data_IF_525455545924
#
_entry.id   IF_525455545924
#
_cell.length_a   1.000
_cell.length_b   1.000
_cell.length_c   1.000
_cell.angle_alpha   90.00
_cell.angle_beta   90.00
_cell.angle_gamma   90.00
#
_symmetry.space_group_name_H-M   'P 1'
#
loop_
_entity.id
_entity.type
_entity.pdbx_description
1 polymer ?
#
# COMPACT_ATOMS: atom_id res chain seq x y z
N UNK A 1 29.70 -24.85 14.12
CA UNK A 1 29.76 -24.78 12.69
C UNK A 1 28.85 -25.47 12.01
N UNK A 2 28.19 -25.50 11.50
CA UNK A 2 27.46 -26.82 10.16
C UNK A 2 27.21 -26.09 8.95
N UNK A 3 28.26 -26.46 8.04
CA UNK A 3 28.16 -26.19 6.93
C UNK A 3 26.50 -26.68 6.22
N UNK A 4 25.68 -26.20 6.05
CA UNK A 4 24.72 -26.65 5.09
C UNK A 4 24.65 -26.68 3.36
N UNK A 5 25.47 -27.50 3.16
CA UNK A 5 25.47 -27.77 1.58
C UNK A 5 24.39 -27.87 0.63
N UNK A 6 23.76 -27.00 0.07
CA UNK A 6 22.64 -27.25 -0.84
C UNK A 6 23.41 -27.80 -2.08
N UNK A 7 23.23 -29.02 -2.30
CA UNK A 7 22.98 -29.71 -3.30
C UNK A 7 22.27 -30.12 -3.88
N UNK A 8 21.46 -29.48 -4.57
CA UNK A 8 20.12 -29.87 -5.78
C UNK A 8 19.48 -28.76 -6.07
N UNK A 9 20.02 -27.81 -6.24
CA UNK A 9 18.80 -26.62 -6.62
C UNK A 9 18.86 -27.10 -8.18
N UNK A 10 17.44 -27.58 -8.79
CA UNK A 10 16.99 -27.58 -9.76
C UNK A 10 17.30 -26.27 -10.30
N UNK A 11 17.99 -25.81 -11.76
CA UNK A 11 17.43 -24.89 -11.96
C UNK A 11 16.68 -25.19 -13.26
N UNK A 12 15.47 -24.52 -12.60
CA UNK A 12 14.16 -23.97 -13.51
C UNK A 12 14.51 -23.16 -14.59
N UNK A 13 13.93 -24.08 -15.95
CA UNK A 13 14.27 -23.39 -17.22
C UNK A 13 13.92 -22.14 -17.75
N UNK A 14 14.64 -21.57 -18.15
CA UNK A 14 14.32 -19.68 -18.41
C UNK A 14 13.77 -19.58 -18.98
N UNK A 15 12.78 -20.64 -19.56
CA UNK A 15 11.84 -20.42 -21.02
C UNK A 15 10.49 -20.93 -19.97
N UNK A 16 10.07 -21.11 -18.99
CA UNK A 16 9.32 -21.32 -18.05
C UNK A 16 8.81 -19.65 -17.42
N UNK A 17 7.42 -19.69 -17.15
CA UNK A 17 6.82 -18.53 -17.38
C UNK A 17 7.19 -17.99 -15.57
N UNK A 18 7.67 -19.03 -14.98
CA UNK A 18 8.19 -18.72 -13.12
C UNK A 18 9.24 -18.93 -13.27
N UNK A 19 10.38 -19.06 -14.36
CA UNK A 19 11.75 -18.90 -14.65
C UNK A 19 11.79 -17.69 -14.49
N UNK A 20 11.37 -17.25 -16.29
CA UNK A 20 11.64 -15.77 -16.20
C UNK A 20 11.05 -14.53 -15.29
N UNK A 21 9.53 -14.87 -14.31
CA UNK A 21 9.73 -14.25 -13.44
C UNK A 21 10.80 -14.50 -12.24
N UNK A 22 11.37 -15.13 -11.96
CA UNK A 22 12.47 -15.62 -10.70
C UNK A 22 13.70 -14.67 -11.84
N UNK A 23 14.25 -14.73 -12.87
CA UNK A 23 15.25 -13.80 -13.66
C UNK A 23 14.61 -12.67 -13.50
N UNK A 24 14.02 -11.79 -13.46
CA UNK A 24 13.05 -10.31 -13.10
C UNK A 24 14.06 -10.28 -12.06
N UNK A 25 13.46 -10.67 -10.91
CA UNK A 25 13.60 -10.59 -9.64
C UNK A 25 14.69 -10.84 -9.38
N UNK A 26 16.05 -11.31 -9.95
CA UNK A 26 17.37 -11.35 -9.38
C UNK A 26 17.88 -10.45 -9.91
N UNK A 27 17.57 -10.10 -11.05
CA UNK A 27 18.04 -8.93 -12.19
C UNK A 27 17.36 -8.06 -11.17
N UNK A 28 16.46 -7.44 -11.02
CA UNK A 28 15.78 -6.71 -9.95
C UNK A 28 16.95 -6.20 -9.13
N UNK A 29 17.27 -7.45 -8.11
CA UNK A 29 18.05 -7.28 -6.98
C UNK A 29 19.23 -6.52 -7.42
N UNK A 30 19.87 -7.15 -8.43
CA UNK A 30 20.81 -6.65 -8.57
C UNK A 30 21.40 -5.19 -9.02
N UNK A 31 20.10 -4.70 -9.58
CA UNK A 31 20.49 -3.38 -10.40
C UNK A 31 19.63 -2.41 -8.95
N UNK A 32 18.67 -3.01 -8.18
CA UNK A 32 18.71 -2.48 -7.19
C UNK A 32 20.15 -1.52 -5.76
N UNK A 33 20.93 -2.62 -6.46
CA UNK A 33 22.67 -2.49 -5.55
C UNK A 33 22.96 -0.98 -6.26
N UNK A 34 22.85 -1.08 -7.70
CA UNK A 34 23.90 0.06 -8.11
C UNK A 34 23.10 1.56 -8.36
N UNK A 35 21.58 1.57 -7.95
CA UNK A 35 20.84 2.24 -7.97
C UNK A 35 21.45 3.93 -6.78
N UNK A 36 21.92 4.97 -7.20
CA UNK A 36 22.28 6.26 -6.47
C UNK A 36 21.14 6.49 -5.77
N UNK A 37 21.42 6.42 -4.12
CA UNK A 37 20.51 7.10 -3.46
C UNK A 37 20.18 8.71 -4.10
N UNK A 38 20.63 9.13 -4.46
CA UNK A 38 20.94 10.73 -5.19
C UNK A 38 19.96 10.55 -6.23
N UNK A 39 19.48 9.76 -7.31
CA UNK A 39 18.60 9.76 -8.44
C UNK A 39 17.72 8.71 -7.92
N UNK A 40 17.57 7.89 -7.20
CA UNK A 40 16.27 7.78 -6.57
C UNK A 40 15.23 8.73 -5.86
N UNK A 41 15.91 10.13 -5.01
CA UNK A 41 15.45 10.94 -4.26
C UNK A 41 15.33 11.98 -5.11
N UNK A 42 15.76 11.94 -6.59
CA UNK A 42 15.46 13.34 -7.65
C UNK A 42 13.95 12.61 -8.35
N UNK A 43 14.06 11.55 -8.60
CA UNK A 43 12.96 10.72 -9.07
C UNK A 43 11.52 10.58 -8.18
N UNK A 44 11.79 10.45 -6.94
CA UNK A 44 10.77 10.91 -6.36
C UNK A 44 10.08 12.12 -5.93
N UNK A 45 10.62 12.63 -5.49
CA UNK A 45 10.44 14.13 -5.57
C UNK A 45 10.14 14.88 -6.90
N UNK A 46 10.39 14.34 -7.71
CA UNK A 46 9.67 14.34 -9.54
C UNK A 46 8.42 14.10 -9.56
N UNK A 47 8.01 13.17 -8.94
CA UNK A 47 6.65 12.18 -8.47
C UNK A 47 5.81 13.63 -7.73
N UNK A 48 6.42 13.84 -6.77
CA UNK A 48 5.83 14.39 -5.64
C UNK A 48 5.45 15.64 -6.39
N UNK A 49 6.14 16.43 -6.80
CA UNK A 49 5.94 17.41 -6.96
C UNK A 49 5.17 17.70 -8.69
N UNK A 50 4.95 16.51 -9.15
CA UNK A 50 4.19 16.30 -10.34
C UNK A 50 2.65 15.80 -10.20
N UNK A 51 2.51 14.82 -9.14
CA UNK A 51 1.34 14.53 -8.97
C UNK A 51 0.98 14.34 -7.56
N UNK A 52 1.66 14.70 -6.79
CA UNK A 52 1.02 14.96 -5.07
C UNK A 52 0.99 15.97 -4.90
N UNK A 53 1.76 17.13 -5.13
CA UNK A 53 1.19 18.80 -4.92
C UNK A 53 0.23 18.76 -5.78
N UNK A 54 -0.13 18.78 -6.80
CA UNK A 54 -1.10 18.94 -7.87
C UNK A 54 -2.85 18.22 -7.16
N UNK A 55 -2.35 16.87 -5.76
CA UNK A 55 -3.48 16.32 -5.44
C UNK A 55 -4.44 15.42 -6.62
N UNK A 56 -3.60 14.72 -7.54
CA UNK A 56 -3.48 14.14 -8.46
C UNK A 56 -3.90 12.43 -8.05
N UNK A 57 -4.86 12.12 -8.22
CA UNK A 57 -5.02 10.48 -7.98
C UNK A 57 -6.08 9.78 -8.55
N UNK A 58 -6.32 8.68 -8.85
CA UNK A 58 -6.46 7.70 -9.51
C UNK A 58 -8.18 7.78 -9.68
N UNK A 59 -8.98 8.29 -9.06
CA UNK A 59 -10.35 8.67 -8.75
C UNK A 59 -10.53 10.20 -8.59
N UNK A 60 -11.60 10.82 -9.14
CA UNK A 60 -12.35 12.24 -8.54
C UNK A 60 -12.18 12.23 -7.10
N UNK A 61 -11.54 12.98 -6.53
CA UNK A 61 -11.53 13.19 -5.03
C UNK A 61 -12.89 14.16 -4.19
N UNK A 62 -13.52 13.80 -3.35
CA UNK A 62 -14.43 15.32 -2.66
C UNK A 62 -13.16 15.76 -1.83
N UNK A 63 -13.29 17.25 -1.78
CA UNK A 63 -12.94 18.28 -0.92
C UNK A 63 -13.17 18.27 0.25
N UNK A 64 -13.59 17.59 1.23
CA UNK A 64 -13.98 17.20 2.47
C UNK A 64 -12.83 17.35 3.23
N UNK A 65 -13.12 18.30 4.06
CA UNK A 65 -11.68 18.38 4.65
C UNK A 65 -11.91 17.44 6.13
N UNK A 66 -11.13 16.73 6.48
CA UNK A 66 -10.68 16.22 7.79
C UNK A 66 -10.02 16.54 8.70
N UNK A 67 -10.37 17.23 9.30
CA UNK A 67 -9.42 17.73 10.55
C UNK A 67 -8.59 16.62 11.61
N UNK A 68 -8.83 15.59 11.54
CA UNK A 68 -8.53 14.79 12.41
C UNK A 68 -6.91 14.68 12.29
N UNK A 69 -6.07 13.96 12.96
CA UNK A 69 -4.42 13.83 13.03
C UNK A 69 -4.06 11.92 13.47
N UNK A 70 -3.49 11.85 13.46
CA UNK A 70 -2.31 10.64 14.32
C UNK A 70 -3.43 9.78 14.05
N UNK A 71 -3.92 9.08 12.87
CA UNK A 71 -5.26 7.61 13.13
C UNK A 71 -4.80 6.48 11.86
N UNK A 72 -5.00 5.33 12.04
CA UNK A 72 -4.69 4.63 10.87
C UNK A 72 -5.67 4.64 9.82
N UNK A 73 -5.24 4.82 8.59
CA UNK A 73 -6.21 4.67 7.27
C UNK A 73 -6.42 3.86 6.26
N UNK A 74 -7.55 3.44 6.48
CA UNK A 74 -7.74 1.84 5.45
C UNK A 74 -8.62 2.58 4.48
N UNK A 75 -8.01 2.44 3.15
CA UNK A 75 -8.66 2.70 2.20
C UNK A 75 -8.90 1.13 1.09
N UNK A 76 -10.21 1.22 1.02
CA UNK A 76 -10.98 -0.32 1.07
C UNK A 76 -10.96 -0.39 -0.39
N UNK A 77 -10.95 -2.08 -1.22
CA UNK A 77 -10.60 -1.80 -2.34
C UNK A 77 -11.82 -2.71 -2.71
N UNK A 78 -12.18 -2.70 -4.05
CA UNK A 78 -13.33 -3.05 -4.96
C UNK A 78 -13.28 -4.47 -4.17
N UNK A 79 -14.71 -5.39 -3.72
CA UNK A 79 -14.66 -6.94 -3.38
C UNK A 79 -14.43 -7.69 -4.24
N UNK A 80 -13.73 -9.07 -4.53
CA UNK A 80 -13.83 -9.77 -5.88
C UNK A 80 -12.73 -9.18 -6.25
N UNK A 81 -11.89 -8.12 -6.59
CA UNK A 81 -10.91 -7.74 -7.43
C UNK A 81 -10.16 -8.64 -7.72
N UNK A 82 -9.64 -8.95 -8.63
CA UNK A 82 -8.71 -10.43 -8.98
C UNK A 82 -7.35 -10.41 -8.20
N UNK A 83 -6.41 -9.00 -8.25
CA UNK A 83 -5.80 -8.49 -7.54
C UNK A 83 -5.66 -8.76 -5.91
N UNK A 84 -6.68 -8.33 -5.50
CA UNK A 84 -7.09 -8.33 -4.11
C UNK A 84 -6.95 -10.07 -3.25
N UNK A 85 -7.36 -10.64 -4.85
CA UNK A 85 -7.39 -12.10 -4.36
C UNK A 85 -5.52 -12.61 -4.12
N UNK A 86 -4.43 -11.82 -4.36
CA UNK A 86 -3.76 -11.91 -4.16
C UNK A 86 -2.67 -11.95 -2.60
N UNK A 87 -3.77 -11.85 -1.58
CA UNK A 87 -3.56 -11.64 -0.35
C UNK A 87 -4.14 -13.21 0.68
N UNK A 88 -3.14 -13.28 1.83
CA UNK A 88 -3.01 -14.50 2.50
C UNK A 88 -4.26 -14.04 3.38
N UNK A 89 -4.79 -12.68 3.70
CA UNK A 89 -5.82 -11.92 4.46
C UNK A 89 -6.39 -10.87 3.92
N UNK A 90 -7.58 -11.40 3.36
CA UNK A 90 -8.40 -10.46 2.57
C UNK A 90 -9.08 -8.96 3.10
N UNK A 91 -9.67 -8.43 2.34
CA UNK A 91 -10.32 -7.62 2.43
C UNK A 91 -11.14 -7.14 3.39
N UNK A 92 -11.92 -8.25 3.44
CA UNK A 92 -12.79 -8.26 4.85
C UNK A 92 -12.49 -8.45 5.77
N UNK A 93 -11.73 -9.99 6.03
CA UNK A 93 -10.79 -9.95 7.36
C UNK A 93 -9.79 -8.71 7.91
N UNK A 94 -9.35 -8.00 6.73
CA UNK A 94 -8.49 -6.68 7.10
C UNK A 94 -9.37 -5.71 7.51
N UNK A 95 -10.87 -5.35 7.41
CA UNK A 95 -11.55 -4.27 7.93
C UNK A 95 -11.78 -5.06 8.86
N UNK A 96 -12.77 -6.07 9.18
CA UNK A 96 -13.18 -6.40 10.51
C UNK A 96 -12.13 -6.84 11.50
N UNK A 97 -10.79 -6.83 11.41
CA UNK A 97 -9.53 -6.45 12.58
C UNK A 97 -9.32 -5.69 12.50
N UNK A 98 -9.19 -4.46 11.73
CA UNK A 98 -8.65 -3.79 11.73
C UNK A 98 -9.99 -2.32 12.74
N UNK A 99 -10.83 -2.68 12.63
CA UNK A 99 -12.07 -2.38 13.33
C UNK A 99 -11.60 -2.80 14.42
N UNK A 100 -11.65 -3.84 15.15
CA UNK A 100 -11.19 -3.94 16.26
C UNK A 100 -10.72 -4.02 16.95
N UNK A 101 -9.36 -4.19 16.10
CA UNK A 101 -7.92 -3.57 17.10
C UNK A 101 -8.29 -1.79 17.38
N UNK A 102 -8.94 -0.87 16.95
CA UNK A 102 -8.89 0.29 16.72
C UNK A 102 -9.67 0.60 17.73
N UNK A 103 -10.44 -0.45 18.13
CA UNK A 103 -11.90 -0.03 19.22
C UNK A 103 -10.69 -0.53 20.97
N UNK A 104 -10.07 -1.36 20.63
CA UNK A 104 -9.24 -2.42 21.91
C UNK A 104 -8.11 -1.19 22.21
N UNK A 105 -7.44 -0.71 21.33
CA UNK A 105 -6.37 0.12 21.29
C UNK A 105 -6.70 1.81 21.29
N UNK A 106 -7.42 2.26 21.19
CA UNK A 106 -8.72 3.32 21.42
C UNK A 106 -7.84 4.23 20.33
N UNK A 107 -7.08 3.74 19.12
CA UNK A 107 -6.62 4.62 18.38
C UNK A 107 -7.50 4.49 16.96
N UNK A 108 -7.84 6.02 16.72
CA UNK A 108 -8.79 6.57 15.27
C UNK A 108 -8.68 5.76 14.33
N UNK A 109 -9.52 4.71 13.49
CA UNK A 109 -9.50 4.31 11.84
C UNK A 109 -10.60 5.17 11.04
N UNK A 110 -9.76 5.66 10.00
CA UNK A 110 -10.31 6.02 9.12
C UNK A 110 -10.26 5.67 7.83
N UNK A 111 -11.84 4.91 7.50
CA UNK A 111 -12.04 3.73 6.65
C UNK A 111 -12.54 5.15 5.50
N UNK A 112 -12.23 4.70 4.24
CA UNK A 112 -12.19 5.58 2.88
C UNK A 112 -13.26 3.66 2.12
N UNK A 113 -14.27 4.45 1.80
CA UNK A 113 -14.83 3.37 0.62
C UNK A 113 -14.40 3.53 -0.63
N UNK A 114 -14.25 2.31 -1.48
CA UNK A 114 -14.13 2.64 -2.91
C UNK A 114 -14.89 2.79 -3.60
N UNK A 115 -14.28 4.05 -4.41
CA UNK A 115 -15.35 5.01 -5.29
C UNK A 115 -16.41 3.77 -6.17
N UNK A 116 -16.00 2.48 -6.76
CA UNK A 116 -16.63 1.45 -7.46
C UNK A 116 -17.60 0.32 -6.61
N UNK A 117 -17.26 1.05 -5.30
CA UNK A 117 -17.98 -0.71 -4.67
C UNK A 117 -19.26 0.00 -4.05
N UNK A 118 -19.90 -0.57 -4.43
CA UNK A 118 -21.48 -0.72 -4.39
C UNK A 118 -21.85 -2.28 -3.22
N UNK A 119 -20.91 -2.98 -2.68
CA UNK A 119 -21.58 -4.32 -2.42
C UNK A 119 -22.34 -3.87 -1.06
N UNK A 120 -23.93 -4.75 -0.48
CA UNK A 120 -24.49 -4.63 0.57
C UNK A 120 -23.51 -4.81 1.78
N UNK A 121 -22.82 -6.04 1.66
CA UNK A 121 -22.07 -6.23 2.96
C UNK A 121 -21.36 -5.09 3.48
N UNK A 122 -20.29 -4.50 2.33
CA UNK A 122 -19.61 -3.37 3.09
C UNK A 122 -20.71 -2.55 3.42
N UNK A 123 -21.65 -2.06 3.00
CA UNK A 123 -22.77 -0.92 3.71
C UNK A 123 -22.85 -1.61 4.57
N UNK A 124 -23.43 -2.61 5.44
CA UNK A 124 -24.08 -2.90 6.38
C UNK A 124 -22.90 -3.34 7.57
N UNK A 125 -21.20 -3.11 7.39
CA UNK A 125 -20.45 -3.21 8.44
C UNK A 125 -20.15 -2.10 8.46
N UNK A 126 -20.49 -0.64 7.44
CA UNK A 126 -20.42 0.69 7.62
C UNK A 126 -21.10 1.16 8.58
N UNK A 127 -22.25 0.66 8.51
CA UNK A 127 -23.77 1.04 9.32
C UNK A 127 -23.25 0.65 10.88
N UNK A 128 -23.15 -0.50 10.84
CA UNK A 128 -22.75 -1.34 12.08
C UNK A 128 -21.47 -0.50 13.08
N UNK A 129 -20.87 0.23 12.50
CA UNK A 129 -19.68 0.75 12.96
C UNK A 129 -19.98 2.52 12.81
N UNK A 130 -21.26 3.26 12.05
CA UNK A 130 -21.11 4.60 12.11
C UNK A 130 -21.04 5.36 13.28
N UNK A 131 -21.24 4.69 15.03
CA UNK A 131 -21.47 5.12 15.92
C UNK A 131 -20.17 5.12 16.67
N UNK A 132 -19.34 4.22 16.68
CA UNK A 132 -18.27 3.98 17.44
C UNK A 132 -17.48 5.28 17.28
N UNK A 133 -16.87 5.75 18.63
CA UNK A 133 -15.77 6.66 18.64
C UNK A 133 -14.80 6.47 17.73
N UNK A 134 -14.06 5.32 17.57
CA UNK A 134 -12.81 5.12 17.25
C UNK A 134 -12.72 4.58 15.69
N UNK A 135 -13.96 4.62 15.19
CA UNK A 135 -14.15 4.26 13.10
C UNK A 135 -14.67 5.33 12.89
N UNK A 136 -14.18 5.83 11.70
CA UNK A 136 -14.88 7.07 11.04
C UNK A 136 -14.56 6.28 9.92
N UNK A 137 -15.96 7.23 9.36
CA UNK A 137 -15.90 6.57 7.41
C UNK A 137 -15.80 8.22 6.74
N UNK A 138 -14.86 8.34 5.89
CA UNK A 138 -14.70 9.50 5.39
C UNK A 138 -14.73 9.33 3.52
N UNK A 139 -15.09 10.78 3.04
CA UNK A 139 -15.18 10.59 1.25
C UNK A 139 -13.76 11.66 1.24
N UNK A 140 -12.42 12.10 2.30
CA UNK A 140 -11.71 13.12 1.88
C UNK A 140 -11.21 12.50 1.06
N UNK A 141 -9.84 13.78 0.68
CA UNK A 141 -9.00 13.46 0.15
C UNK A 141 -7.55 12.67 0.16
N UNK A 142 -7.78 11.45 -0.69
CA UNK A 142 -6.94 10.64 -0.38
C UNK A 142 -5.32 11.32 0.33
N UNK A 143 -4.38 12.04 -0.68
CA UNK A 143 -3.50 13.04 -0.21
C UNK A 143 -3.41 13.23 0.95
N UNK A 144 -4.90 13.91 1.14
CA UNK A 144 -4.90 14.42 2.49
C UNK A 144 -4.98 13.51 3.94
N UNK A 145 -5.66 12.33 3.61
CA UNK A 145 -6.07 11.59 4.48
C UNK A 145 -4.59 10.92 4.60
N UNK A 146 -3.64 10.62 3.43
CA UNK A 146 -2.12 9.96 4.14
C UNK A 146 -1.49 11.10 4.99
N UNK A 147 -1.39 11.93 4.52
CA UNK A 147 -0.40 13.14 5.33
C UNK A 147 -0.54 13.39 6.68
N UNK A 148 -1.73 12.98 7.03
CA UNK A 148 -1.97 13.24 8.50
C UNK A 148 -2.28 11.63 8.82
N UNK A 149 -2.30 10.69 8.35
CA UNK A 149 -2.15 9.50 9.26
C UNK A 149 -0.96 8.83 9.58
N UNK A 150 -0.99 8.15 11.02
CA UNK A 150 0.14 7.24 11.28
C UNK A 150 0.83 6.85 10.53
N UNK A 151 -0.22 5.80 10.36
CA UNK A 151 -0.12 4.33 9.10
C UNK A 151 -1.16 4.20 8.09
N UNK A 152 -0.81 3.75 7.00
CA UNK A 152 -1.78 3.10 5.96
C UNK A 152 -2.15 1.89 5.46
N UNK A 153 -3.06 1.27 6.21
CA UNK A 153 -3.55 -0.32 6.13
C UNK A 153 -3.91 -0.46 4.67
N UNK A 154 -3.25 -1.41 3.78
CA UNK A 154 -4.88 -1.62 3.02
C UNK A 154 -4.53 -3.49 2.27
N UNK A 155 -4.64 -4.03 1.57
CA UNK A 155 -4.59 -4.85 0.53
C UNK A 155 -3.29 -5.19 0.06
N UNK A 156 -3.24 -4.07 -1.25
CA UNK A 156 -2.75 -4.44 -2.25
C UNK A 156 -3.22 -2.55 -3.13
N UNK A 157 -3.78 -1.77 -2.85
CA UNK A 157 -4.35 -1.13 -3.61
C UNK A 157 -3.37 -0.13 -4.24
N UNK A 158 -3.70 0.31 -5.18
CA UNK A 158 -3.04 1.71 -5.40
C UNK A 158 -2.23 2.97 -4.54
N UNK A 159 -3.42 3.30 -3.60
CA UNK A 159 -3.06 4.40 -2.71
C UNK A 159 -1.91 3.81 -1.70
N UNK A 160 -1.36 2.82 -1.49
CA UNK A 160 -0.24 2.16 -0.59
C UNK A 160 0.69 2.77 -1.73
N UNK A 161 0.68 2.82 -3.00
CA UNK A 161 1.98 3.63 -4.11
C UNK A 161 2.01 5.16 -3.55
N UNK A 162 0.90 5.67 -3.25
CA UNK A 162 0.76 6.90 -2.97
C UNK A 162 1.25 7.69 -1.82
N UNK A 163 0.68 6.90 -1.04
CA UNK A 163 1.14 6.94 0.37
C UNK A 163 2.92 6.56 0.50
N UNK A 164 3.46 5.39 0.08
CA UNK A 164 4.82 5.31 0.05
C UNK A 164 5.39 6.52 -0.93
N UNK A 165 5.19 7.62 -1.75
CA UNK A 165 5.48 8.61 -1.89
C UNK A 165 5.42 9.56 -1.31
N UNK A 166 4.76 9.86 -0.51
CA UNK A 166 4.13 10.57 0.50
C UNK A 166 5.35 10.45 1.84
N UNK A 167 5.84 9.66 1.57
CA UNK A 167 6.82 8.77 2.94
C UNK A 167 5.94 8.36 4.42
N UNK A 168 4.83 7.63 4.22
CA UNK A 168 4.12 7.39 4.77
C UNK A 168 4.34 5.87 4.98
N UNK A 169 4.34 5.48 6.70
CA UNK A 169 4.05 3.98 7.11
C UNK A 169 3.28 3.06 6.42
N UNK A 170 3.11 1.76 5.30
CA UNK A 170 2.24 1.10 4.63
C UNK A 170 2.37 0.25 4.91
N UNK A 171 1.04 -0.96 5.17
CA UNK A 171 1.14 -2.04 5.72
C UNK A 171 0.20 -2.46 4.55
N UNK A 172 0.80 -3.49 4.05
CA UNK A 172 -0.15 -4.64 3.09
C UNK A 172 -0.25 -6.63 3.54
N UNK A 173 -1.50 -6.47 3.28
CA UNK A 173 -1.72 -7.75 3.42
C UNK A 173 -1.81 -8.84 1.93
N UNK A 174 -1.68 -7.64 0.94
CA UNK A 174 -1.55 -8.52 -0.37
C UNK A 174 0.00 -8.50 -0.97
N UNK A 175 0.05 -9.29 -1.91
CA UNK A 175 1.39 -8.62 -2.68
C UNK A 175 1.37 -7.76 -4.10
N UNK A 176 1.95 -6.49 -4.47
CA UNK A 176 1.83 -5.86 -5.07
C UNK A 176 3.30 -5.65 -5.91
N UNK A 177 3.63 -4.59 -6.81
CA UNK A 177 4.47 -4.72 -7.23
C UNK A 177 5.79 -3.63 -5.97
N UNK A 178 5.54 -2.79 -5.62
CA UNK A 178 5.59 -2.20 -4.20
C UNK A 178 5.78 -2.95 -3.00
N UNK A 179 6.04 -4.60 -2.84
CA UNK A 179 5.66 -5.32 -1.97
C UNK A 179 7.11 -4.90 -1.24
N UNK A 180 8.26 -4.76 -2.10
CA UNK A 180 9.81 -4.73 -1.02
C UNK A 180 9.51 -3.37 -0.44
N UNK A 181 8.39 -2.15 -0.95
CA UNK A 181 8.68 -1.03 0.13
C UNK A 181 7.44 -0.71 0.85
N UNK A 182 6.74 -1.92 1.24
CA UNK A 182 5.80 -1.79 2.61
C UNK A 182 6.13 -3.11 3.55
N UNK A 183 5.48 -2.21 4.31
CA UNK A 183 5.75 -3.57 5.89
C UNK A 183 4.48 -4.75 5.57
N UNK A 184 4.88 -5.93 5.66
CA UNK A 184 3.78 -7.13 5.39
C UNK A 184 3.28 -7.43 6.11
N UNK A 185 1.62 -7.40 6.08
CA UNK A 185 0.39 -8.32 7.29
C UNK A 185 0.78 -9.61 6.64
N UNK A 186 0.94 -10.51 7.96
CA UNK A 186 0.88 -11.81 7.45
C UNK A 186 -0.26 -12.44 8.39
N UNK A 187 -0.53 -11.65 9.58
CA UNK A 187 -1.44 -12.20 10.53
C UNK A 187 -1.65 -11.03 11.33
N UNK A 188 -3.15 -11.29 12.18
CA UNK A 188 -3.16 -10.44 13.35
C UNK A 188 -2.57 -9.66 14.04
N UNK A 189 -1.62 -9.97 14.08
CA UNK A 189 -0.44 -8.99 14.94
C UNK A 189 0.47 -8.25 14.40
N UNK A 190 0.41 -8.38 13.18
CA UNK A 190 0.79 -7.48 12.40
C UNK A 190 0.40 -5.95 11.80
N UNK A 191 -1.03 -6.34 11.81
CA UNK A 191 -2.05 -5.58 11.89
C UNK A 191 -2.13 -4.68 13.25
N UNK A 192 -1.71 -5.03 14.44
CA UNK A 192 -1.52 -4.52 15.55
C UNK A 192 -0.36 -3.56 15.80
N UNK A 193 0.52 -3.83 15.36
CA UNK A 193 1.71 -3.14 14.72
C UNK A 193 1.32 -1.51 14.22
N UNK A 194 0.71 -1.86 12.80
CA UNK A 194 0.47 -1.16 12.13
C UNK A 194 -0.69 0.18 12.74
N UNK A 195 -1.10 -0.57 14.07
CA UNK A 195 -1.97 0.98 14.96
C UNK A 195 -0.84 1.57 16.21
N UNK A 196 0.46 1.06 16.58
CA UNK A 196 1.20 1.52 16.98
C UNK A 196 1.94 2.86 16.59
N UNK A 197 2.35 3.48 18.22
CA UNK A 197 2.88 5.17 17.37
C UNK A 197 3.79 5.16 17.33
N UNK A 198 4.59 4.12 17.08
CA UNK A 198 6.30 3.90 16.71
C UNK A 198 6.41 3.11 15.79
N UNK A 199 5.92 3.79 14.36
CA UNK A 199 5.72 2.78 12.99
C UNK A 199 7.49 2.38 13.33
N UNK A 200 7.56 1.43 12.70
CA UNK A 200 8.76 0.49 11.94
C UNK A 200 9.11 1.61 10.90
N UNK A 201 10.12 2.08 10.61
CA UNK A 201 11.15 3.28 9.65
C UNK A 201 11.99 1.93 9.16
N UNK A 202 11.25 2.04 7.63
CA UNK A 202 11.67 1.37 6.59
C UNK A 202 12.81 2.02 6.20
N UNK A 203 14.32 1.28 6.04
CA UNK A 203 15.77 2.22 5.74
C UNK A 203 15.24 2.87 4.32
N UNK A 204 15.17 4.10 4.49
CA UNK A 204 15.31 4.92 3.49
C UNK A 204 15.58 4.67 2.25
N UNK A 205 16.39 3.93 2.29
CA UNK A 205 17.41 3.76 1.04
C UNK A 205 16.83 2.68 0.76
N UNK A 206 16.03 1.27 1.08
CA UNK A 206 15.31 0.31 0.30
C UNK A 206 14.03 0.72 -0.27
N UNK A 207 13.19 1.47 0.46
CA UNK A 207 11.96 2.18 0.01
C UNK A 207 12.47 3.51 -1.40
N UNK A 208 13.50 4.07 -1.31
CA UNK A 208 13.88 4.75 -2.25
C UNK A 208 14.12 4.03 -3.62
N UNK A 209 15.11 2.93 -3.33
CA UNK A 209 15.43 2.47 -4.50
C UNK A 209 14.25 1.46 -5.00
N UNK A 210 13.41 0.84 -4.30
CA UNK A 210 12.25 0.45 -4.74
C UNK A 210 10.92 1.07 -5.41
N UNK A 211 10.91 2.35 -4.91
CA UNK A 211 10.15 3.57 -6.02
C UNK A 211 11.05 3.63 -6.92
N UNK A 212 12.15 4.01 -7.48
CA UNK A 212 13.16 4.39 -8.33
C UNK A 212 12.82 3.32 -9.48
N UNK A 213 12.84 1.74 -9.09
CA UNK A 213 12.93 0.62 -10.03
C UNK A 213 10.99 0.93 -10.66
N UNK A 214 10.03 0.86 -9.92
CA UNK A 214 8.71 1.13 -10.58
C UNK A 214 9.00 2.09 -11.34
N UNK A 215 9.64 3.24 -11.29
CA UNK A 215 9.49 4.37 -12.33
C UNK A 215 10.16 4.23 -13.27
N UNK A 216 11.42 3.43 -13.52
CA UNK A 216 12.47 2.97 -14.63
C UNK A 216 11.73 2.08 -15.22
N UNK A 217 10.63 1.18 -14.69
CA UNK A 217 9.65 0.23 -15.72
C UNK A 217 8.65 0.90 -16.06
N UNK A 218 8.74 2.40 -15.81
CA UNK A 218 7.19 3.01 -16.16
C UNK A 218 6.16 2.52 -15.27
N UNK A 219 6.17 1.68 -14.25
CA UNK A 219 4.99 1.00 -13.63
C UNK A 219 4.81 2.20 -12.57
N UNK A 220 5.39 2.46 -12.13
CA UNK A 220 4.86 4.16 -11.27
C UNK A 220 4.14 4.84 -12.24
N UNK A 221 4.78 5.42 -13.25
CA UNK A 221 4.53 6.80 -13.89
C UNK A 221 2.96 5.93 -14.52
N UNK A 222 3.07 4.50 -15.40
CA UNK A 222 2.07 4.54 -16.08
C UNK A 222 0.59 3.95 -14.75
N UNK A 223 0.50 3.52 -13.88
CA UNK A 223 0.47 3.28 -13.02
C UNK A 223 -0.97 4.63 -12.42
N UNK A 224 -0.26 5.92 -12.30
CA UNK A 224 -0.50 7.42 -12.41
C UNK A 224 -0.83 7.91 -13.91
N UNK A 225 -0.49 7.90 -15.19
CA UNK A 225 -0.98 7.93 -16.00
C UNK A 225 -1.82 7.17 -16.72
N UNK A 226 -2.13 6.40 -16.37
CA UNK A 226 -3.66 5.61 -16.61
C UNK A 226 -4.50 6.00 -15.42
N UNK A 227 -4.36 6.88 -15.16
CA UNK A 227 -5.32 7.86 -13.53
C UNK A 227 -5.63 8.87 -14.46
N UNK A 228 -4.95 9.65 -15.03
CA UNK A 228 -5.65 10.59 -15.76
C UNK A 228 -6.33 10.26 -17.18
N UNK A 229 -6.42 9.19 -17.80
CA UNK A 229 -6.77 9.21 -19.30
C UNK A 229 -8.35 8.42 -18.95
N UNK A 230 -8.90 8.25 -17.87
CA UNK A 230 -10.08 7.34 -17.55
C UNK A 230 -11.09 8.70 -16.97
N UNK A 231 -10.64 9.88 -17.19
CA UNK A 231 -11.05 11.14 -15.98
C UNK A 231 -11.74 12.09 -17.34
N UNK A 232 -11.90 11.82 -18.67
CA UNK A 232 -12.54 12.49 -19.81
C UNK A 232 -13.62 12.16 -20.51
#
# INVERSE_FOLDING_TARGET
MVRCSISGASVLPSDTQVGRQLILVINLRKKIEEISIDDAVDVINNIKNTYIEKRISKYPQKDERVLDKDYVFLPLQVPDDPVSKLSKINSRELLEAAIKISKEQKVLLLIKRHPLDNSDFLSEVLDSVKDEPFVKITNGNVIDLVKNARSVIAVNSGVSLEALYLGASVWNSGTSEWWGAVNKISCLSDIQKAFEKDQPEMLSYQKNCSLFWLEIFGLGTMMLRNLCTKGG
#
